data_IF_227272602591
#
_entry.id   IF_227272602591
#
_cell.length_a   1.000
_cell.length_b   1.000
_cell.length_c   1.000
_cell.angle_alpha   90.00
_cell.angle_beta   90.00
_cell.angle_gamma   90.00
#
_symmetry.space_group_name_H-M   'P 1'
#
loop_
_entity.id
_entity.type
_entity.pdbx_description
1 polymer ?
#
# COMPACT_ATOMS: atom_id res chain seq x y z
N UNK A 1 21.59 -28.16 -36.33
CA UNK A 1 21.73 -29.63 -34.74
C UNK A 1 22.08 -28.53 -33.53
N UNK A 2 21.01 -28.59 -33.00
CA UNK A 2 21.25 -27.61 -31.75
C UNK A 2 22.55 -28.02 -30.73
N UNK A 3 23.65 -26.85 -30.37
CA UNK A 3 24.48 -27.50 -29.65
C UNK A 3 24.28 -27.48 -28.00
N UNK A 4 24.40 -28.64 -27.15
CA UNK A 4 23.73 -29.35 -25.66
C UNK A 4 24.39 -28.12 -25.14
N UNK A 5 25.80 -27.60 -25.36
CA UNK A 5 26.73 -26.23 -24.20
C UNK A 5 25.21 -25.10 -24.54
N UNK A 6 24.61 -24.48 -25.48
CA UNK A 6 24.59 -23.82 -25.60
C UNK A 6 22.98 -23.44 -24.77
N UNK A 7 22.14 -24.95 -25.10
CA UNK A 7 21.00 -25.20 -24.39
C UNK A 7 21.32 -25.28 -22.81
N UNK A 8 22.42 -26.05 -22.17
CA UNK A 8 22.74 -25.69 -20.93
C UNK A 8 23.21 -24.32 -20.48
N UNK A 9 24.00 -23.80 -21.01
CA UNK A 9 23.92 -22.29 -20.83
C UNK A 9 22.34 -21.22 -21.05
N UNK A 10 21.84 -21.33 -21.74
CA UNK A 10 20.19 -20.56 -21.34
C UNK A 10 19.72 -20.99 -20.55
N UNK A 11 19.34 -22.71 -19.79
CA UNK A 11 18.62 -22.72 -18.74
C UNK A 11 19.67 -22.40 -17.55
N UNK A 12 21.09 -22.41 -16.81
CA UNK A 12 21.35 -21.94 -16.24
C UNK A 12 20.87 -20.13 -16.33
N UNK A 13 21.08 -19.49 -17.19
CA UNK A 13 20.72 -18.30 -17.50
C UNK A 13 19.69 -17.74 -16.85
N UNK A 14 18.57 -18.81 -17.41
CA UNK A 14 16.83 -18.69 -16.75
C UNK A 14 16.68 -19.48 -15.10
N UNK A 15 17.36 -20.17 -15.16
CA UNK A 15 17.61 -20.74 -13.20
C UNK A 15 18.50 -19.17 -12.42
N UNK A 16 19.35 -18.48 -13.11
CA UNK A 16 20.02 -16.90 -12.47
C UNK A 16 18.65 -16.52 -12.55
N UNK A 17 18.13 -15.73 -13.55
CA UNK A 17 17.35 -14.53 -14.09
C UNK A 17 16.17 -14.61 -12.94
N UNK A 18 15.46 -16.26 -12.56
CA UNK A 18 14.26 -16.40 -11.60
C UNK A 18 14.85 -16.22 -10.16
N UNK A 19 16.18 -16.51 -9.81
CA UNK A 19 16.39 -16.18 -8.41
C UNK A 19 16.39 -14.60 -8.24
N UNK A 20 16.87 -14.15 -9.04
CA UNK A 20 17.19 -12.44 -9.32
C UNK A 20 15.46 -11.76 -9.34
N UNK A 21 15.23 -12.36 -9.64
CA UNK A 21 13.55 -11.68 -10.10
C UNK A 21 12.84 -12.11 -9.03
N UNK A 22 13.26 -12.79 -7.59
CA UNK A 22 12.67 -13.51 -6.59
C UNK A 22 13.30 -12.51 -5.73
N UNK A 23 14.77 -12.10 -5.64
CA UNK A 23 15.26 -11.26 -4.57
C UNK A 23 14.52 -9.65 -5.25
N UNK A 24 14.44 -9.33 -6.02
CA UNK A 24 14.14 -8.16 -6.42
C UNK A 24 12.34 -7.78 -5.68
N UNK A 25 11.31 -9.04 -6.01
CA UNK A 25 10.32 -8.81 -5.48
C UNK A 25 10.26 -8.86 -3.95
N UNK A 26 11.40 -9.62 -3.75
CA UNK A 26 11.65 -9.47 -1.65
C UNK A 26 11.93 -8.30 -1.41
N UNK A 27 12.52 -7.46 -2.20
CA UNK A 27 13.34 -6.20 -1.46
C UNK A 27 12.13 -4.72 -2.09
N UNK A 28 11.45 -5.10 -3.20
CA UNK A 28 10.14 -4.42 -3.75
C UNK A 28 9.05 -4.53 -2.62
N UNK A 29 8.77 -5.43 -1.75
CA UNK A 29 7.90 -5.84 -0.99
C UNK A 29 8.04 -4.96 0.36
N UNK A 30 9.66 -4.98 0.56
CA UNK A 30 10.36 -4.49 1.87
C UNK A 30 10.28 -2.90 2.12
N UNK A 31 10.57 -2.21 0.58
CA UNK A 31 10.72 -1.00 0.32
C UNK A 31 9.26 -0.12 0.35
N UNK A 32 8.12 -1.51 -0.44
CA UNK A 32 6.38 -0.73 -0.15
C UNK A 32 5.88 -0.84 1.10
N UNK A 33 6.41 -1.50 2.11
CA UNK A 33 5.79 -1.41 3.43
C UNK A 33 6.58 -0.53 3.85
N UNK A 34 7.51 0.09 3.92
CA UNK A 34 8.28 0.90 4.65
C UNK A 34 8.24 2.29 4.10
N UNK A 35 7.65 2.54 2.64
CA UNK A 35 7.16 4.03 2.37
C UNK A 35 5.64 3.95 2.60
N UNK A 36 4.93 2.68 3.32
CA UNK A 36 3.13 2.73 3.25
C UNK A 36 3.60 3.40 4.55
N UNK A 37 4.57 3.06 5.44
CA UNK A 37 4.21 3.28 7.35
C UNK A 37 4.81 4.87 7.30
N UNK A 38 5.71 4.95 6.55
CA UNK A 38 6.13 6.81 6.65
C UNK A 38 5.25 7.34 5.92
N UNK A 39 4.25 7.25 5.09
CA UNK A 39 2.71 7.86 4.15
C UNK A 39 1.88 7.76 5.35
N UNK A 40 1.76 6.92 6.08
CA UNK A 40 0.58 6.97 7.29
C UNK A 40 0.94 8.05 8.18
N UNK A 41 2.50 7.57 8.62
CA UNK A 41 3.47 8.87 9.83
C UNK A 41 2.76 10.42 9.13
N UNK A 42 3.17 10.60 8.21
CA UNK A 42 3.06 12.03 7.16
C UNK A 42 1.56 12.28 7.42
N UNK A 43 0.86 11.42 7.26
CA UNK A 43 -0.44 11.66 7.00
C UNK A 43 -1.57 12.38 8.57
N UNK A 44 -1.07 11.27 9.80
CA UNK A 44 -1.32 11.59 11.16
C UNK A 44 -0.99 13.20 11.33
N UNK A 45 0.80 13.27 10.99
CA UNK A 45 1.15 14.25 10.66
C UNK A 45 0.15 15.93 10.76
N UNK A 46 -0.25 15.24 9.45
CA UNK A 46 -1.08 16.48 8.86
C UNK A 46 -2.25 16.43 8.90
N UNK A 47 -3.03 15.79 9.94
CA UNK A 47 -4.58 15.28 10.40
C UNK A 47 -5.23 14.87 8.91
N UNK A 48 -4.96 14.07 7.87
CA UNK A 48 -5.18 13.47 6.73
C UNK A 48 -5.67 12.49 7.58
N UNK A 49 -7.10 12.09 6.66
CA UNK A 49 -7.49 10.62 6.20
C UNK A 49 -6.20 9.97 5.49
N UNK A 50 -5.34 9.21 5.93
CA UNK A 50 -4.89 8.09 4.91
C UNK A 50 -6.01 7.50 4.42
N UNK A 51 -6.01 7.39 2.74
CA UNK A 51 -6.49 6.06 2.40
C UNK A 51 -5.71 4.93 2.51
N UNK A 52 -6.66 4.11 3.30
CA UNK A 52 -6.31 3.01 3.85
C UNK A 52 -5.65 1.87 3.17
N UNK A 53 -4.16 2.31 3.69
CA UNK A 53 -3.13 0.99 2.50
C UNK A 53 -3.39 -0.23 2.65
N UNK A 54 -4.20 -0.90 2.96
CA UNK A 54 -4.81 -2.16 3.28
C UNK A 54 -2.98 -2.89 3.41
N UNK A 55 -3.32 -3.68 4.42
CA UNK A 55 -1.89 -4.50 4.12
C UNK A 55 -2.32 -5.76 3.06
N UNK A 56 -3.75 -5.87 3.09
CA UNK A 56 -3.82 -7.46 2.80
C UNK A 56 -4.56 -6.92 1.52
N UNK A 57 -4.70 -5.74 0.89
CA UNK A 57 -4.81 -5.51 -0.47
C UNK A 57 -3.45 -5.98 -1.84
N UNK A 58 -3.99 -6.51 -3.01
CA UNK A 58 -3.26 -6.70 -3.65
C UNK A 58 -2.19 -5.49 -3.67
N UNK A 59 -0.71 -5.79 -4.52
CA UNK A 59 0.06 -4.58 -5.21
C UNK A 59 -0.57 -3.59 -6.26
N UNK A 60 -1.51 -4.39 -6.83
CA UNK A 60 -2.02 -4.32 -7.94
C UNK A 60 -3.41 -2.95 -7.81
N UNK A 61 -3.94 -3.48 -7.05
CA UNK A 61 -4.85 -2.99 -6.27
C UNK A 61 -4.69 -1.62 -5.50
N UNK A 62 -3.39 -1.93 -4.74
CA UNK A 62 -3.01 -0.17 -3.84
C UNK A 62 -2.67 0.33 -5.05
N UNK A 63 -2.52 0.16 -6.06
CA UNK A 63 -1.65 0.91 -7.43
C UNK A 63 -2.57 1.53 -7.65
N UNK A 64 -3.73 0.92 -7.79
CA UNK A 64 -5.03 1.75 -8.48
C UNK A 64 -5.81 2.71 -7.01
N UNK A 65 -5.61 2.42 -6.25
CA UNK A 65 -6.25 3.37 -5.09
C UNK A 65 -5.10 4.52 -4.66
N UNK A 66 -3.80 4.09 -5.30
CA UNK A 66 -3.08 5.16 -4.55
C UNK A 66 -2.39 6.21 -5.82
N UNK A 67 -3.08 6.09 -7.14
CA UNK A 67 -3.27 7.06 -7.98
C UNK A 67 -4.15 7.85 -8.25
N UNK A 68 -5.40 7.14 -7.89
CA UNK A 68 -6.57 7.87 -7.49
C UNK A 68 -6.63 8.93 -6.47
N UNK A 69 -6.30 8.36 -5.40
CA UNK A 69 -6.30 8.98 -3.96
C UNK A 69 -5.18 10.69 -4.43
N UNK A 70 -4.05 10.88 -5.36
CA UNK A 70 -3.18 11.40 -5.47
C UNK A 70 -3.89 12.32 -6.26
N UNK A 71 -4.61 11.86 -7.43
CA UNK A 71 -5.63 12.54 -8.08
C UNK A 71 -6.58 13.60 -7.88
N UNK A 72 -7.17 12.45 -7.02
CA UNK A 72 -8.56 13.27 -6.76
C UNK A 72 -8.36 13.94 -5.32
N UNK A 73 -7.51 14.06 -4.28
CA UNK A 73 -7.07 14.51 -3.40
C UNK A 73 -5.98 15.35 -2.96
N UNK A 74 -4.80 14.32 -3.14
CA UNK A 74 -3.33 15.53 -2.61
C UNK A 74 -3.16 17.24 -3.64
N UNK A 75 -3.38 16.40 -5.06
CA UNK A 75 -3.56 17.91 -6.19
C UNK A 75 -4.44 18.51 -5.63
N UNK A 76 -5.69 18.67 -5.33
CA UNK A 76 -6.55 19.27 -4.65
C UNK A 76 -6.21 20.09 -3.59
N UNK A 77 -5.86 19.37 -2.57
CA UNK A 77 -5.31 20.29 -1.17
C UNK A 77 -4.31 21.06 -1.30
N UNK A 78 -3.34 20.52 -2.33
CA UNK A 78 -2.09 21.22 -2.79
C UNK A 78 -2.41 22.66 -3.63
N UNK A 79 -3.64 22.83 -4.31
CA UNK A 79 -4.04 23.86 -5.09
C UNK A 79 -4.73 24.79 -3.93
N UNK A 80 -5.32 24.27 -3.45
CA UNK A 80 -6.58 25.15 -2.23
C UNK A 80 -5.34 25.81 -1.38
N UNK A 81 -4.24 25.10 -0.96
CA UNK A 81 -3.38 25.97 -0.01
C UNK A 81 -2.80 26.78 -1.07
N UNK A 82 -2.33 26.59 -1.93
CA UNK A 82 -1.81 27.60 -3.46
C UNK A 82 -2.28 28.51 -3.30
N UNK A 83 -3.73 28.94 -3.54
CA UNK A 83 -4.61 29.81 -3.28
C UNK A 83 -4.93 30.58 -2.51
N UNK A 84 -4.74 29.66 -1.38
CA UNK A 84 -5.42 30.58 0.29
C UNK A 84 -4.39 30.99 0.59
N UNK A 85 -2.52 30.37 0.46
CA UNK A 85 -1.70 31.61 0.36
C UNK A 85 -1.10 32.37 -0.39
N UNK A 86 -2.11 32.69 -1.95
CA UNK A 86 -1.59 33.07 -3.12
C UNK A 86 -2.66 34.61 -2.72
N UNK A 87 -3.90 34.54 -2.00
CA UNK A 87 -4.80 35.44 -1.00
C UNK A 87 -4.39 35.99 -0.24
N UNK A 88 -3.69 35.56 0.76
CA UNK A 88 -2.92 36.21 2.39
C UNK A 88 -2.06 37.73 1.97
N UNK A 89 -1.14 36.72 0.16
CA UNK A 89 0.03 37.42 -0.04
C UNK A 89 -0.92 38.96 -0.56
N UNK A 90 -1.93 38.47 -1.62
CA UNK A 90 -2.46 39.89 -2.04
C UNK A 90 -3.26 41.12 -1.09
N UNK A 91 -3.74 39.99 0.27
CA UNK A 91 -4.58 40.77 0.94
C UNK A 91 -2.83 41.62 2.31
N UNK A 92 -1.63 41.17 2.17
CA UNK A 92 -0.54 41.71 2.53
C UNK A 92 -0.61 41.28 4.24
N UNK A 93 -1.38 40.42 4.22
CA UNK A 93 -1.41 39.19 5.43
C UNK A 93 -0.30 38.40 5.46
N UNK A 94 0.65 38.77 5.43
CA UNK A 94 2.32 38.10 5.45
C UNK A 94 2.02 36.86 6.63
N UNK A 95 2.04 37.35 7.88
CA UNK A 95 2.30 36.43 8.73
C UNK A 95 1.29 35.29 8.69
N UNK A 96 0.51 35.32 8.38
CA UNK A 96 -0.66 34.10 7.78
C UNK A 96 -0.27 33.49 7.04
N UNK A 97 0.14 34.09 5.25
CA UNK A 97 0.72 33.77 4.68
C UNK A 97 1.89 32.63 4.87
N UNK A 98 2.65 32.98 5.76
CA UNK A 98 3.62 32.17 6.08
C UNK A 98 3.65 31.49 6.90
N UNK A 99 2.78 31.33 8.08
CA UNK A 99 2.22 29.96 8.64
C UNK A 99 1.53 29.28 8.05
N UNK A 100 1.14 29.35 6.98
CA UNK A 100 0.28 28.03 5.98
C UNK A 100 1.72 27.86 4.74
N UNK A 101 2.35 28.54 5.08
CA UNK A 101 3.59 27.76 3.99
C UNK A 101 4.57 26.69 4.76
N UNK A 102 4.72 26.40 6.13
CA UNK A 102 4.96 25.23 6.81
C UNK A 102 3.48 23.97 5.98
N UNK A 103 2.82 24.36 6.51
CA UNK A 103 1.79 23.53 5.84
C UNK A 103 1.67 22.82 4.70
N UNK A 104 1.82 23.53 3.53
CA UNK A 104 1.99 23.19 2.49
C UNK A 104 3.61 22.14 2.59
N UNK A 105 4.79 22.52 2.84
CA UNK A 105 5.98 22.10 2.35
C UNK A 105 5.29 20.25 3.03
N UNK A 106 4.62 20.43 4.34
CA UNK A 106 4.07 18.85 4.54
C UNK A 106 3.58 18.18 3.71
N UNK A 107 2.59 19.02 2.98
CA UNK A 107 2.06 18.68 2.36
C UNK A 107 2.88 17.57 1.21
N UNK A 108 3.21 18.25 0.40
CA UNK A 108 4.71 18.30 -0.41
C UNK A 108 5.48 17.54 -0.32
N UNK A 109 5.64 17.19 1.39
CA UNK A 109 6.61 16.10 1.54
C UNK A 109 5.78 14.92 1.54
N UNK A 110 4.85 14.92 1.84
CA UNK A 110 3.59 13.39 1.39
C UNK A 110 3.17 13.10 0.38
N UNK A 111 3.24 14.10 -0.19
CA UNK A 111 2.91 13.73 -2.20
C UNK A 111 4.07 13.32 -2.61
N UNK A 112 5.33 13.57 -2.53
CA UNK A 112 6.28 13.33 -2.63
C UNK A 112 6.91 11.50 -2.22
N UNK A 113 6.45 11.23 -1.13
CA UNK A 113 6.30 9.50 -0.66
C UNK A 113 5.48 8.96 -0.90
N UNK A 114 4.20 9.26 -1.38
CA UNK A 114 3.13 9.22 -2.22
C UNK A 114 3.54 8.62 -3.48
N UNK A 115 4.42 9.55 -4.34
CA UNK A 115 4.45 9.59 -5.62
C UNK A 115 5.77 7.97 -5.79
N UNK A 116 6.51 7.96 -4.95
CA UNK A 116 7.56 6.96 -4.89
C UNK A 116 7.36 5.76 -4.64
N UNK A 117 6.14 5.42 -3.52
CA UNK A 117 5.54 4.40 -2.96
C UNK A 117 4.33 3.32 -4.77
N UNK A 118 4.02 4.72 -4.97
CA UNK A 118 2.99 4.35 -6.60
C UNK A 118 4.70 3.93 -7.49
N UNK A 119 5.88 4.18 -7.42
CA UNK A 119 6.65 4.03 -8.74
C UNK A 119 7.39 2.64 -7.54
N UNK A 120 7.28 2.06 -6.48
CA UNK A 120 7.70 0.53 -6.24
C UNK A 120 6.31 0.00 -6.43
N UNK A 121 5.01 0.17 -6.36
CA UNK A 121 4.37 -0.69 -6.66
C UNK A 121 4.42 -1.08 -7.81
N UNK A 122 4.35 0.08 -8.69
CA UNK A 122 4.43 -0.42 -10.39
C UNK A 122 5.58 -1.40 -10.61
N UNK A 123 7.02 -1.29 -10.09
CA UNK A 123 7.78 -2.25 -10.26
C UNK A 123 7.99 -3.45 -9.59
N UNK A 124 6.89 -3.65 -8.64
CA UNK A 124 6.16 -5.03 -7.81
C UNK A 124 5.55 -5.74 -9.04
N UNK A 125 4.53 -5.16 -9.24
CA UNK A 125 4.01 -5.40 -10.16
C UNK A 125 4.59 -5.88 -11.88
N UNK A 126 5.47 -5.32 -11.86
CA UNK A 126 6.52 -5.60 -13.19
C UNK A 126 7.21 -6.96 -13.27
N UNK A 127 7.74 -7.23 -11.83
CA UNK A 127 8.34 -8.12 -11.56
C UNK A 127 7.99 -9.58 -11.37
N UNK A 128 6.29 -9.12 -10.74
CA UNK A 128 5.32 -10.33 -10.46
C UNK A 128 4.78 -10.90 -11.75
N UNK A 129 4.98 -9.91 -12.91
CA UNK A 129 4.74 -10.06 -14.00
C UNK A 129 5.82 -10.91 -14.90
N UNK A 130 7.32 -10.69 -14.63
CA UNK A 130 8.22 -11.42 -14.75
C UNK A 130 8.60 -12.81 -14.42
N UNK A 131 8.31 -12.36 -13.15
CA UNK A 131 8.42 -13.81 -12.56
C UNK A 131 7.34 -15.45 -13.19
N UNK A 132 6.26 -14.77 -13.50
CA UNK A 132 5.14 -15.26 -14.09
C UNK A 132 5.75 -15.86 -15.42
N UNK A 133 6.31 -15.26 -16.20
CA UNK A 133 6.37 -15.60 -17.20
C UNK A 133 8.00 -16.25 -17.40
N UNK A 134 8.65 -16.47 -16.56
CA UNK A 134 10.13 -16.70 -15.84
C UNK A 134 9.40 -18.40 -15.82
N UNK A 135 9.04 -18.35 -14.89
CA UNK A 135 8.39 -19.44 -13.97
C UNK A 135 7.84 -20.45 -15.53
N UNK A 136 6.91 -20.00 -15.79
CA UNK A 136 6.18 -20.32 -17.49
C UNK A 136 7.71 -21.32 -18.43
N UNK A 137 8.70 -20.32 -18.14
CA UNK A 137 9.79 -21.08 -19.20
C UNK A 137 10.08 -22.09 -18.19
N UNK A 138 10.62 -21.60 -17.40
CA UNK A 138 11.03 -22.95 -16.39
C UNK A 138 10.67 -24.42 -16.71
N UNK A 139 8.84 -24.04 -16.21
CA UNK A 139 7.99 -25.39 -16.81
C UNK A 139 8.05 -26.18 -17.77
N UNK A 140 8.17 -24.82 -19.03
CA UNK A 140 8.31 -25.94 -20.15
C UNK A 140 9.61 -26.50 -20.43
N UNK A 141 10.51 -26.14 -19.90
CA UNK A 141 12.27 -26.40 -20.03
C UNK A 141 12.24 -28.34 -18.94
N UNK A 142 11.37 -27.85 -18.10
CA UNK A 142 11.38 -29.21 -17.23
C UNK A 142 10.08 -30.26 -17.63
N UNK A 143 9.29 -30.09 -18.56
CA UNK A 143 8.17 -30.40 -19.41
C UNK A 143 9.14 -31.77 -20.31
N UNK A 144 10.00 -30.41 -20.96
CA UNK A 144 11.22 -31.08 -22.16
C UNK A 144 11.79 -31.92 -21.33
N UNK A 145 12.22 -31.65 -20.92
CA UNK A 145 13.04 -32.80 -19.71
C UNK A 145 12.85 -34.18 -19.13
N UNK A 146 11.56 -34.18 -19.40
CA UNK A 146 10.83 -35.52 -18.68
C UNK A 146 10.62 -35.15 -17.41
N UNK A 147 11.00 -33.90 -16.68
CA UNK A 147 10.92 -34.18 -14.82
C UNK A 147 9.43 -33.13 -14.75
N UNK A 148 8.72 -33.96 -13.57
CA UNK A 148 7.87 -34.04 -13.52
C UNK A 148 7.55 -32.96 -12.35
N UNK A 149 6.45 -31.84 -13.08
CA UNK A 149 6.65 -30.71 -12.83
C UNK A 149 5.59 -30.37 -11.42
N UNK A 150 4.37 -31.76 -11.55
CA UNK A 150 3.31 -31.55 -11.03
C UNK A 150 3.29 -31.69 -9.48
N UNK A 151 4.37 -30.76 -9.34
CA UNK A 151 3.76 -30.29 -7.73
C UNK A 151 2.81 -29.35 -7.52
N UNK A 152 2.17 -29.54 -6.87
CA UNK A 152 0.68 -29.06 -6.96
C UNK A 152 0.71 -27.47 -6.38
N UNK A 153 0.31 -26.72 -7.38
CA UNK A 153 0.43 -25.04 -6.97
C UNK A 153 -0.72 -25.50 -6.21
N UNK A 154 -0.78 -24.77 -4.86
CA UNK A 154 -1.80 -25.01 -3.83
C UNK A 154 -2.01 -23.50 -4.91
N UNK A 155 -3.28 -23.48 -4.98
CA UNK A 155 -3.96 -22.08 -5.10
C UNK A 155 -3.75 -21.19 -3.64
N UNK A 156 -2.83 -19.90 -3.92
CA UNK A 156 -2.95 -18.85 -3.60
C UNK A 156 -4.25 -18.82 -2.50
N UNK A 157 -4.99 -19.33 -1.68
CA UNK A 157 -6.46 -19.48 -1.18
C UNK A 157 -6.63 -17.63 -1.64
N UNK A 158 -7.36 -17.30 -2.32
CA UNK A 158 -7.99 -16.29 -2.71
C UNK A 158 -9.59 -16.69 -1.56
N UNK A 159 -9.23 -16.74 -0.48
CA UNK A 159 -10.56 -16.32 0.34
C UNK A 159 -11.32 -15.31 -0.12
N UNK A 160 -12.65 -15.49 -0.68
CA UNK A 160 -13.19 -14.76 -1.12
C UNK A 160 -13.94 -14.16 0.24
N UNK A 161 -13.88 -13.28 0.58
CA UNK A 161 -14.39 -12.49 1.44
C UNK A 161 -15.93 -12.76 1.75
N UNK A 162 -16.01 -13.88 2.50
CA UNK A 162 -17.77 -14.49 2.28
C UNK A 162 -18.53 -13.36 3.72
N UNK A 163 -19.16 -13.09 2.56
CA UNK A 163 -20.44 -12.18 3.30
C UNK A 163 -20.57 -12.93 4.49
N UNK A 164 -20.87 -11.57 5.49
CA UNK A 164 -21.73 -11.63 6.58
C UNK A 164 -22.26 -12.71 7.23
N UNK A 165 -21.28 -12.98 8.71
CA UNK A 165 -21.92 -13.49 9.91
C UNK A 165 -21.45 -11.84 10.36
N UNK A 166 -22.43 -11.23 11.06
CA UNK A 166 -23.00 -10.54 12.22
C UNK A 166 -21.99 -11.12 12.91
N UNK A 167 -21.11 -10.78 13.36
CA UNK A 167 -20.28 -10.91 15.36
C UNK A 167 -21.34 -9.85 15.88
N UNK A 168 -22.54 -10.49 16.55
CA UNK A 168 -23.55 -9.56 17.68
C UNK A 168 -22.41 -9.18 18.79
N UNK A 169 -22.29 -7.89 18.41
CA UNK A 169 -21.68 -7.63 19.70
C UNK A 169 -22.68 -7.77 21.45
N UNK A 170 -21.82 -8.36 22.23
CA UNK A 170 -22.50 -8.28 23.48
C UNK A 170 -22.79 -6.76 24.02
N UNK A 171 -23.97 -6.68 24.06
CA UNK A 171 -24.43 -5.35 24.33
C UNK A 171 -23.86 -5.45 25.73
N UNK A 172 -23.40 -4.68 26.04
CA UNK A 172 -23.27 -3.93 27.75
C UNK A 172 -24.33 -2.81 27.76
N UNK A 173 -25.70 -3.54 28.62
CA UNK A 173 -26.82 -2.45 28.70
C UNK A 173 -26.97 -3.11 29.96
N UNK A 174 -27.14 -1.59 30.58
CA UNK A 174 -27.80 -1.49 32.43
C UNK A 174 -26.93 -1.97 33.14
N UNK A 175 -26.25 -0.60 33.39
CA UNK A 175 -26.28 -0.21 35.23
C UNK A 175 -27.81 -0.72 35.73
N UNK A 176 -26.88 -1.31 37.25
CA UNK A 176 -28.05 -1.74 37.89
C UNK A 176 -29.18 -0.68 38.90
N UNK A 177 -30.44 -1.12 38.58
CA UNK A 177 -31.26 -0.01 39.40
C UNK A 177 -31.35 0.57 40.36
N UNK A 178 -31.44 1.63 41.24
CA UNK A 178 -32.54 2.35 42.20
C UNK A 178 -32.56 1.42 43.46
N UNK A 179 -32.72 2.26 44.69
CA UNK A 179 -32.66 3.42 45.10
C UNK A 179 -32.11 3.44 46.38
N UNK A 180 -33.06 4.33 47.70
CA UNK A 180 -33.44 5.48 47.85
C UNK A 180 -32.35 6.52 48.57
N UNK A 181 -33.09 7.84 48.56
CA UNK A 181 -32.43 9.08 49.13
C UNK A 181 -31.61 8.80 50.77
N UNK A 182 -30.89 9.48 51.16
CA UNK A 182 -31.02 9.81 52.47
C UNK A 182 -30.47 11.27 52.96
N UNK A 183 -31.37 12.37 52.72
CA UNK A 183 -30.62 13.25 53.30
C UNK A 183 -30.53 13.60 54.79
N UNK A 184 -29.67 14.09 55.52
CA UNK A 184 -29.80 15.49 56.67
C UNK A 184 -29.18 16.08 56.43
N UNK A 185 -30.33 17.23 56.94
CA UNK A 185 -30.21 18.22 57.43
C UNK A 185 -28.91 18.46 58.65
N UNK A 186 -27.95 19.67 58.17
CA UNK A 186 -27.62 20.60 59.53
C UNK A 186 -26.62 19.86 60.28
N UNK A 187 -25.47 20.50 60.51
CA UNK A 187 -24.81 21.43 61.82
C UNK A 187 -23.78 22.43 61.40
#
# INVERSE_FOLDING_TARGET
MTNPQAIQRAIEQLVASSKINRENIENGKATSTHLRDEIQIASLELERATFSLQAHTSEKENLVLSRKAISEDDCGFLNASIETISQHVKDHQTDEALALSGKLEKNVTLLRKRLQYIAALEQLVHEYAQEKQLRAKLKAVAEVLGLDVNGEEKPIKFIPAEEDQAVTIPVLDAYPPDEPAFNPTLH
#
